data_IF_911041025906
#
_entry.id   IF_911041025906
#
_cell.length_a   1.000
_cell.length_b   1.000
_cell.length_c   1.000
_cell.angle_alpha   90.00
_cell.angle_beta   90.00
_cell.angle_gamma   90.00
#
_symmetry.space_group_name_H-M   'P 1'
#
loop_
_entity.id
_entity.type
_entity.pdbx_description
1 polymer ?
#
# COMPACT_ATOMS: atom_id res chain seq x y z
N UNK A 1 -1.79 43.71 -14.29
CA UNK A 1 -0.63 42.25 -14.74
C UNK A 1 -0.43 41.41 -13.49
N UNK A 2 -0.36 42.41 -12.24
CA UNK A 2 0.42 41.47 -11.20
C UNK A 2 -0.53 40.40 -10.71
N UNK A 3 -1.93 40.54 -10.93
CA UNK A 3 -2.60 39.39 -9.93
C UNK A 3 -2.81 38.35 -11.20
N UNK A 4 -2.78 38.33 -12.33
CA UNK A 4 -2.68 37.18 -13.30
C UNK A 4 -1.29 36.14 -13.18
N UNK A 5 0.22 37.27 -13.22
CA UNK A 5 1.02 36.27 -12.77
C UNK A 5 1.20 35.74 -11.62
N UNK A 6 0.95 36.36 -10.47
CA UNK A 6 0.85 35.37 -9.05
C UNK A 6 -0.33 34.42 -9.22
N UNK A 7 -1.28 34.20 -9.66
CA UNK A 7 -2.33 33.29 -10.52
C UNK A 7 -1.39 32.11 -10.97
N UNK A 8 -0.44 32.71 -12.01
CA UNK A 8 -0.06 31.45 -12.92
C UNK A 8 1.02 31.38 -12.50
N UNK A 9 1.41 31.62 -11.33
CA UNK A 9 3.23 31.47 -10.28
C UNK A 9 2.01 30.15 -9.43
N UNK A 10 1.48 30.92 -8.52
CA UNK A 10 0.59 29.92 -7.19
C UNK A 10 0.21 28.54 -7.90
N UNK A 11 -0.03 28.58 -9.12
CA UNK A 11 -0.88 27.35 -10.26
C UNK A 11 0.36 26.25 -10.73
N UNK A 12 1.20 26.87 -10.91
CA UNK A 12 2.73 26.20 -11.34
C UNK A 12 3.04 25.22 -10.28
N UNK A 13 2.92 26.04 -8.63
CA UNK A 13 3.61 25.91 -7.54
C UNK A 13 2.92 24.16 -7.10
N UNK A 14 1.35 24.55 -6.83
CA UNK A 14 0.46 23.84 -6.83
C UNK A 14 0.91 22.62 -7.94
N UNK A 15 0.49 22.78 -8.80
CA UNK A 15 1.12 21.88 -10.44
C UNK A 15 2.03 20.83 -9.82
N UNK A 16 3.65 21.42 -9.59
CA UNK A 16 4.99 20.62 -9.44
C UNK A 16 4.52 19.85 -7.62
N UNK A 17 3.76 20.01 -7.03
CA UNK A 17 3.73 19.21 -6.06
C UNK A 17 2.30 17.97 -6.45
N UNK A 18 1.75 18.41 -7.17
CA UNK A 18 0.36 17.76 -7.46
C UNK A 18 1.40 16.14 -8.28
N UNK A 19 2.40 16.86 -8.92
CA UNK A 19 2.54 16.08 -10.04
C UNK A 19 3.93 15.36 -9.49
N UNK A 20 5.17 15.94 -8.72
CA UNK A 20 5.86 15.48 -8.22
C UNK A 20 5.68 13.67 -7.84
N UNK A 21 4.66 13.10 -7.06
CA UNK A 21 4.60 11.31 -6.79
C UNK A 21 4.60 11.07 -7.64
N UNK A 22 3.59 11.84 -9.01
CA UNK A 22 3.77 10.78 -10.23
C UNK A 22 4.78 10.70 -10.91
N UNK A 23 6.17 11.62 -10.89
CA UNK A 23 7.48 12.02 -11.69
C UNK A 23 8.22 10.63 -10.54
N UNK A 24 8.18 10.96 -9.28
CA UNK A 24 8.97 9.61 -8.59
C UNK A 24 8.15 8.10 -8.92
N UNK A 25 7.40 7.83 -9.26
CA UNK A 25 6.55 6.67 -9.44
C UNK A 25 7.19 6.12 -11.03
N UNK A 26 7.28 6.82 -12.21
CA UNK A 26 7.09 6.34 -13.50
C UNK A 26 8.96 6.36 -13.21
N UNK A 27 9.51 7.70 -12.05
CA UNK A 27 11.09 7.18 -12.02
C UNK A 27 11.27 5.74 -11.55
N UNK A 28 11.13 5.89 -10.52
CA UNK A 28 11.06 4.39 -9.57
C UNK A 28 10.74 3.03 -10.79
N UNK A 29 9.46 3.04 -11.46
CA UNK A 29 9.36 1.65 -12.40
C UNK A 29 10.32 1.86 -13.51
N UNK A 30 11.21 2.94 -13.58
CA UNK A 30 12.37 2.72 -14.94
C UNK A 30 13.37 2.03 -14.49
N UNK A 31 13.80 1.94 -13.08
CA UNK A 31 14.96 1.31 -12.48
C UNK A 31 14.91 0.18 -12.88
N UNK A 32 15.97 -0.56 -12.57
CA UNK A 32 15.79 -1.96 -12.61
C UNK A 32 16.01 -2.89 -11.48
N UNK A 33 16.18 -2.21 -10.33
CA UNK A 33 15.98 -2.85 -8.73
C UNK A 33 14.95 -1.62 -8.49
N UNK A 34 13.82 -0.67 -8.55
CA UNK A 34 12.95 -0.14 -8.03
C UNK A 34 11.71 -0.53 -7.38
N UNK A 35 11.59 -0.29 -5.83
CA UNK A 35 10.39 -0.57 -5.43
C UNK A 35 9.39 0.89 -5.55
N UNK A 36 8.71 0.58 -6.58
CA UNK A 36 7.70 2.18 -6.70
C UNK A 36 6.91 1.91 -5.48
N UNK A 37 6.38 0.89 -4.65
CA UNK A 37 5.24 0.92 -4.00
C UNK A 37 6.15 0.41 -2.29
N UNK A 38 7.64 0.26 -2.68
CA UNK A 38 8.25 0.08 -1.32
C UNK A 38 7.85 -1.49 -1.04
N UNK A 39 8.06 -2.18 0.21
CA UNK A 39 7.95 -3.04 0.92
C UNK A 39 6.06 -3.06 1.07
N UNK A 40 5.26 -3.47 -0.13
CA UNK A 40 3.94 -3.85 0.22
C UNK A 40 3.68 -4.55 1.13
N UNK A 41 3.50 -4.63 2.40
CA UNK A 41 2.13 -5.38 3.55
C UNK A 41 2.12 -6.12 2.55
N UNK A 42 1.89 -7.71 2.95
CA UNK A 42 1.25 -8.45 2.43
C UNK A 42 -0.16 -7.88 2.90
N UNK A 43 -1.56 -7.84 2.18
CA UNK A 43 -2.97 -7.67 2.19
C UNK A 43 -3.39 -9.10 1.84
N UNK A 44 -2.61 -10.41 2.25
CA UNK A 44 -3.38 -11.22 1.77
C UNK A 44 -2.68 -12.74 3.29
N UNK A 45 -2.01 -12.47 3.78
CA UNK A 45 -1.22 -13.15 4.73
C UNK A 45 -0.75 -12.53 5.79
N UNK A 46 -0.75 -11.53 6.69
CA UNK A 46 -1.21 -11.04 7.83
C UNK A 46 -1.05 -11.96 8.75
N UNK A 47 -1.17 -13.02 9.26
CA UNK A 47 -1.11 -14.06 10.57
C UNK A 47 -2.27 -13.28 11.47
N UNK A 48 -3.60 -13.89 11.19
CA UNK A 48 -4.62 -13.09 12.37
C UNK A 48 -4.50 -14.03 13.10
N UNK A 49 -3.97 -13.84 14.63
CA UNK A 49 -4.15 -14.86 15.77
C UNK A 49 -5.42 -14.94 16.22
N UNK A 50 -6.34 -14.25 15.37
CA UNK A 50 -7.74 -14.95 15.75
C UNK A 50 -8.47 -15.90 14.86
N UNK A 51 -8.03 -15.72 13.52
CA UNK A 51 -8.13 -17.05 12.50
C UNK A 51 -7.20 -18.08 13.26
N UNK A 52 -6.06 -18.25 13.55
CA UNK A 52 -5.29 -19.03 13.55
C UNK A 52 -5.89 -19.86 15.35
N UNK A 53 -6.24 -19.00 16.10
CA UNK A 53 -7.18 -19.22 16.67
C UNK A 53 -8.52 -20.10 16.88
N UNK A 54 -9.03 -19.69 16.02
CA UNK A 54 -10.49 -20.51 15.37
C UNK A 54 -10.27 -21.80 14.99
N UNK A 55 -8.92 -21.73 13.78
CA UNK A 55 -8.58 -22.70 13.19
C UNK A 55 -7.85 -24.00 14.12
N UNK A 56 -7.39 -23.74 15.00
CA UNK A 56 -6.96 -24.85 16.31
C UNK A 56 -7.79 -25.04 16.85
N UNK A 57 -9.31 -24.61 17.20
CA UNK A 57 -10.04 -24.61 17.99
C UNK A 57 -10.82 -25.48 17.31
N UNK A 58 -11.44 -25.38 15.51
CA UNK A 58 -11.97 -26.76 14.89
C UNK A 58 -10.99 -27.79 14.91
N UNK A 59 -9.69 -27.83 14.57
CA UNK A 59 -9.12 -28.93 14.59
C UNK A 59 -9.05 -29.64 16.10
N UNK A 60 -9.16 -28.81 16.87
CA UNK A 60 -9.01 -29.97 18.28
C UNK A 60 -10.70 -30.57 18.60
N UNK A 61 -11.57 -30.00 18.08
CA UNK A 61 -12.65 -30.60 18.06
C UNK A 61 -13.04 -31.26 17.20
N UNK A 62 -12.54 -31.74 15.77
CA UNK A 62 -12.41 -32.43 14.62
C UNK A 62 -11.47 -33.65 15.25
N UNK A 63 -10.37 -33.35 15.69
CA UNK A 63 -9.52 -33.95 15.94
C UNK A 63 -9.90 -35.10 16.84
N UNK A 64 -11.16 -34.68 17.91
CA UNK A 64 -11.36 -35.93 19.29
C UNK A 64 -12.94 -35.76 18.72
N UNK A 65 -13.67 -35.48 17.68
CA UNK A 65 -14.86 -36.66 17.40
C UNK A 65 -13.89 -37.39 16.31
N UNK A 66 -13.05 -37.05 15.74
CA UNK A 66 -13.13 -38.23 15.04
C UNK A 66 -11.73 -39.05 15.23
N UNK A 67 -12.31 -39.11 16.67
CA UNK A 67 -11.19 -40.27 17.48
C UNK A 67 -12.27 -41.07 18.40
N UNK A 68 -13.70 -41.15 18.03
CA UNK A 68 -14.41 -42.48 18.50
C UNK A 68 -14.81 -43.20 17.45
#
# INVERSE_FOLDING_TARGET
MGGVIELVVLMLVIAIFAFAPLGYFIYMYTMKNGEPFGDIEPHGDSESAVLNAVAKAINTVKGKLGKS
#
